data_IF_102222770156
#
_entry.id   IF_102222770156
#
_cell.length_a   1.000
_cell.length_b   1.000
_cell.length_c   1.000
_cell.angle_alpha   90.00
_cell.angle_beta   90.00
_cell.angle_gamma   90.00
#
_symmetry.space_group_name_H-M   'P 1'
#
loop_
_entity.id
_entity.type
_entity.pdbx_description
1 polymer ?
#
# COMPACT_ATOMS: atom_id res chain seq x y z
N UNK A 1 -1.35 -20.01 13.10
CA UNK A 1 -2.89 -19.23 13.02
C UNK A 1 -2.69 -17.79 12.70
N UNK A 2 -2.91 -17.11 11.49
CA UNK A 2 -2.52 -16.47 10.53
C UNK A 2 -3.09 -15.18 11.28
N UNK A 3 -2.41 -14.27 12.18
CA UNK A 3 -2.92 -13.42 13.21
C UNK A 3 -3.86 -12.60 11.85
N UNK A 4 -5.41 -12.42 11.87
CA UNK A 4 -6.78 -11.44 11.06
C UNK A 4 -6.56 -10.11 12.04
N UNK A 5 -6.03 -9.06 11.45
CA UNK A 5 -6.27 -7.48 11.79
C UNK A 5 -7.50 -7.17 11.23
N UNK A 6 -8.28 -6.43 12.16
CA UNK A 6 -9.47 -5.95 12.27
C UNK A 6 -9.58 -4.35 11.55
N UNK A 7 -9.28 -3.97 10.40
CA UNK A 7 -9.58 -2.38 10.28
C UNK A 7 -10.83 -2.31 10.40
N UNK A 8 -11.26 -1.04 11.09
CA UNK A 8 -12.30 -0.54 10.93
C UNK A 8 -11.84 0.54 9.80
N UNK A 9 -12.75 0.57 8.33
CA UNK A 9 -12.50 1.48 6.94
C UNK A 9 -13.20 2.82 7.23
N UNK A 10 -13.08 4.08 7.48
CA UNK A 10 -13.30 5.02 7.36
C UNK A 10 -14.09 5.80 5.63
N UNK A 11 -13.49 5.03 4.63
CA UNK A 11 -13.72 5.14 3.23
C UNK A 11 -14.87 3.98 3.10
N UNK A 12 -15.72 4.74 3.53
CA UNK A 12 -17.67 3.75 3.89
C UNK A 12 -18.50 3.95 2.15
N UNK A 13 -17.46 3.75 0.69
CA UNK A 13 -18.17 4.46 -0.60
C UNK A 13 -18.64 3.32 -1.21
N UNK A 14 -17.76 2.33 -1.22
CA UNK A 14 -17.67 0.94 -2.06
C UNK A 14 -17.95 0.15 -1.42
N UNK A 15 -17.88 -0.14 0.21
CA UNK A 15 -17.56 -1.67 0.48
C UNK A 15 -19.03 -1.57 1.92
N UNK A 16 -19.50 -0.34 1.97
CA UNK A 16 -20.37 -0.28 3.04
C UNK A 16 -19.46 0.15 4.59
N UNK A 17 -19.96 0.38 5.22
CA UNK A 17 -19.76 0.14 6.66
C UNK A 17 -18.98 -0.70 7.21
N UNK A 18 -19.02 -1.91 6.38
CA UNK A 18 -18.59 -3.49 7.05
C UNK A 18 -17.47 -3.82 7.11
N UNK A 19 -16.94 -4.26 8.75
CA UNK A 19 -15.60 -4.58 8.62
C UNK A 19 -15.04 -5.51 7.52
N UNK A 20 -14.05 -5.41 7.20
CA UNK A 20 -13.15 -6.31 6.10
C UNK A 20 -12.17 -6.47 6.74
N UNK A 21 -12.43 -8.52 6.30
CA UNK A 21 -10.34 -8.59 7.15
C UNK A 21 -9.35 -8.70 5.86
N UNK A 22 -8.60 -8.08 5.82
CA UNK A 22 -7.16 -7.90 5.01
C UNK A 22 -6.34 -9.27 6.10
N UNK A 23 -6.07 -10.26 4.61
CA UNK A 23 -5.36 -10.97 4.90
C UNK A 23 -3.94 -10.67 4.39
N UNK A 24 -2.95 -10.43 5.52
CA UNK A 24 -1.38 -10.48 5.06
C UNK A 24 -0.74 -11.32 4.69
N UNK A 25 0.02 -11.44 3.92
CA UNK A 25 0.72 -12.56 3.19
C UNK A 25 1.68 -13.29 4.43
N UNK A 26 2.08 -14.60 4.46
CA UNK A 26 3.05 -14.90 5.37
C UNK A 26 4.45 -14.44 5.20
N UNK A 27 4.20 -12.88 5.57
CA UNK A 27 5.74 -12.48 5.76
C UNK A 27 6.34 -12.31 7.05
N UNK A 28 6.76 -13.49 7.73
CA UNK A 28 7.41 -13.73 8.79
C UNK A 28 8.30 -12.53 9.56
N UNK A 29 8.90 -11.85 8.78
CA UNK A 29 9.89 -10.41 8.59
C UNK A 29 9.04 -9.39 9.18
N UNK A 30 7.66 -9.25 8.24
CA UNK A 30 6.46 -8.19 8.11
C UNK A 30 6.06 -8.24 9.58
N UNK A 31 5.60 -9.36 10.46
CA UNK A 31 5.30 -9.85 11.41
C UNK A 31 6.09 -9.71 12.63
N UNK A 32 7.19 -9.65 12.50
CA UNK A 32 8.07 -9.32 13.54
C UNK A 32 8.28 -7.61 13.71
N UNK A 33 8.02 -7.20 12.42
CA UNK A 33 7.83 -5.87 12.70
C UNK A 33 7.14 -4.76 13.18
N UNK A 34 6.06 -5.67 12.95
CA UNK A 34 4.43 -5.21 13.93
C UNK A 34 4.71 -5.44 15.23
N UNK A 35 5.25 -6.85 15.37
CA UNK A 35 5.15 -7.01 16.98
C UNK A 35 6.28 -6.39 17.61
N UNK A 36 7.28 -6.06 16.94
CA UNK A 36 8.25 -4.77 17.82
C UNK A 36 7.91 -3.08 17.77
N UNK A 37 7.22 -2.91 16.87
CA UNK A 37 6.35 -1.48 17.08
C UNK A 37 5.11 -1.58 17.75
N UNK A 38 4.56 -2.62 18.31
CA UNK A 38 3.59 -2.36 19.52
C UNK A 38 4.01 -2.47 20.37
N UNK A 39 5.17 -3.94 20.76
CA UNK A 39 5.59 -4.26 22.19
C UNK A 39 6.46 -2.84 22.72
N UNK A 40 7.30 -2.47 21.94
CA UNK A 40 8.32 -1.65 22.01
C UNK A 40 8.53 -0.20 21.47
N UNK A 41 8.39 0.38 20.46
CA UNK A 41 7.91 1.20 19.33
C UNK A 41 7.12 2.38 20.05
N UNK A 42 5.48 1.74 19.77
CA UNK A 42 4.26 2.60 20.17
C UNK A 42 4.39 3.26 21.47
N UNK A 43 4.63 2.79 22.80
CA UNK A 43 4.50 3.36 23.63
C UNK A 43 5.86 4.61 24.09
N UNK A 44 7.01 4.28 23.52
CA UNK A 44 7.71 5.23 23.24
C UNK A 44 7.53 6.10 22.52
N UNK A 45 6.90 6.44 21.51
CA UNK A 45 7.03 7.20 20.64
C UNK A 45 5.28 8.43 21.16
N UNK A 46 4.13 7.73 21.78
CA UNK A 46 3.28 8.13 22.79
C UNK A 46 3.56 8.83 23.66
N UNK A 47 4.77 9.01 24.29
CA UNK A 47 5.47 9.58 25.57
C UNK A 47 4.49 9.72 26.19
N UNK A 48 3.70 9.28 26.85
CA UNK A 48 3.10 9.33 28.12
C UNK A 48 1.76 10.23 27.75
N UNK A 49 1.35 10.39 26.45
CA UNK A 49 0.31 10.76 25.70
C UNK A 49 -1.18 9.82 25.57
N UNK A 50 -2.24 10.39 25.61
CA UNK A 50 -3.35 9.51 25.84
C UNK A 50 -3.25 8.44 24.16
N UNK A 51 -3.62 7.39 24.39
CA UNK A 51 -3.71 6.60 23.02
C UNK A 51 -4.78 6.92 22.16
N UNK A 52 -4.63 7.03 20.77
CA UNK A 52 -5.39 7.69 20.22
C UNK A 52 -6.49 6.34 19.65
N UNK A 53 -6.34 5.11 19.74
CA UNK A 53 -6.83 3.65 19.48
C UNK A 53 -6.21 3.96 17.85
N UNK A 54 -5.76 4.38 17.33
CA UNK A 54 -4.93 4.24 16.20
C UNK A 54 -3.97 3.41 16.12
N UNK A 55 -3.48 2.22 14.96
CA UNK A 55 -2.29 1.58 14.90
C UNK A 55 -1.14 2.14 14.91
N UNK A 56 -1.28 3.46 13.85
CA UNK A 56 0.41 4.37 13.58
C UNK A 56 -0.29 5.44 14.28
N UNK A 57 0.99 5.78 15.06
CA UNK A 57 0.94 7.04 16.19
C UNK A 57 2.25 7.52 15.41
N UNK A 58 2.20 9.10 15.48
CA UNK A 58 3.14 10.25 15.56
C UNK A 58 4.14 10.17 16.68
N UNK A 59 5.28 10.61 16.61
CA UNK A 59 5.92 11.16 17.61
C UNK A 59 5.46 11.83 18.16
N UNK A 60 5.42 12.24 19.74
CA UNK A 60 4.84 13.41 20.35
C UNK A 60 5.67 13.96 21.89
N UNK A 61 6.07 15.31 21.51
CA UNK A 61 7.11 16.04 22.95
C UNK A 61 6.43 16.18 23.87
N UNK A 62 5.44 16.07 24.06
CA UNK A 62 4.43 16.48 25.44
C UNK A 62 3.05 15.22 25.44
N UNK A 63 2.63 15.07 26.78
CA UNK A 63 2.18 14.37 26.98
C UNK A 63 0.42 14.74 26.52
N UNK A 64 0.41 16.11 26.82
CA UNK A 64 -0.83 16.81 26.38
C UNK A 64 -1.16 16.69 24.73
N UNK A 65 -0.29 16.07 23.91
CA UNK A 65 -0.09 16.49 22.56
C UNK A 65 -1.11 15.10 22.07
N UNK A 66 -2.45 15.29 20.78
CA UNK A 66 -2.81 14.26 20.27
C UNK A 66 -1.47 13.42 19.55
N UNK A 67 -1.70 11.85 19.64
CA UNK A 67 -0.80 11.60 18.74
C UNK A 67 -1.16 10.62 17.26
N UNK A 68 -2.33 11.00 17.36
CA UNK A 68 -2.91 10.66 15.88
C UNK A 68 -2.61 11.31 14.70
N UNK A 69 -1.95 10.47 13.81
CA UNK A 69 -1.49 11.47 12.02
C UNK A 69 -3.26 12.25 11.86
N UNK A 70 -2.71 13.29 11.50
CA UNK A 70 -4.09 14.16 10.83
C UNK A 70 -3.67 13.48 9.06
N UNK A 71 -3.90 14.14 8.19
CA UNK A 71 -3.43 13.82 7.17
C UNK A 71 -2.68 14.49 6.10
N UNK A 72 -2.45 15.76 7.10
CA UNK A 72 -1.34 16.78 6.45
C UNK A 72 -0.10 15.87 7.54
N UNK A 73 -0.56 15.82 7.95
CA UNK A 73 0.90 15.60 9.07
C UNK A 73 1.05 13.86 8.40
N UNK A 74 0.53 13.17 7.96
CA UNK A 74 0.57 11.98 7.39
C UNK A 74 1.73 12.30 5.96
N UNK A 75 0.93 12.71 5.08
CA UNK A 75 1.41 13.61 4.10
C UNK A 75 3.30 14.45 4.18
N UNK A 76 3.37 14.93 5.35
CA UNK A 76 4.53 15.56 5.98
C UNK A 76 5.54 14.00 6.04
N UNK A 77 5.34 13.78 6.82
CA UNK A 77 6.02 12.53 6.82
C UNK A 77 6.38 11.36 6.06
N UNK A 78 5.23 10.98 5.03
CA UNK A 78 5.34 10.33 3.85
C UNK A 78 6.70 11.44 3.22
N UNK A 79 6.39 12.10 2.77
CA UNK A 79 7.39 13.22 1.84
C UNK A 79 8.58 13.24 1.79
N UNK A 80 8.81 13.16 3.50
CA UNK A 80 10.38 13.11 3.78
C UNK A 80 10.68 11.37 4.09
N UNK A 81 10.21 10.47 3.97
CA UNK A 81 10.23 9.16 3.66
C UNK A 81 10.82 9.08 2.11
N UNK A 82 10.03 9.66 1.54
CA UNK A 82 10.26 9.43 -0.07
C UNK A 82 11.66 10.61 -0.34
N UNK A 83 11.83 11.61 -0.19
CA UNK A 83 13.15 12.34 -0.32
C UNK A 83 14.26 11.75 0.38
N UNK A 84 14.42 10.54 1.71
CA UNK A 84 15.20 9.90 1.99
C UNK A 84 15.57 8.39 1.60
N UNK A 85 14.25 7.85 1.12
CA UNK A 85 14.67 6.59 0.38
C UNK A 85 14.03 6.14 -0.89
N UNK A 86 13.42 7.17 -1.87
CA UNK A 86 12.94 7.73 -2.71
C UNK A 86 13.33 7.03 -4.05
N UNK A 87 12.98 6.99 -5.19
CA UNK A 87 13.44 6.27 -6.53
C UNK A 87 14.10 7.74 -7.10
N UNK A 88 14.94 8.04 -7.81
CA UNK A 88 15.61 8.79 -8.15
C UNK A 88 15.58 8.60 -9.83
N UNK A 89 15.32 9.39 -10.66
CA UNK A 89 15.29 9.16 -12.16
C UNK A 89 16.10 10.69 -12.59
N UNK A 90 17.24 10.71 -13.13
CA UNK A 90 17.72 12.09 -13.45
C UNK A 90 16.90 12.81 -14.64
N UNK A 91 16.32 11.89 -15.45
CA UNK A 91 15.60 12.26 -16.70
C UNK A 91 13.83 13.58 -16.02
N UNK A 92 14.23 13.14 -14.88
CA UNK A 92 12.50 13.99 -14.45
C UNK A 92 13.12 15.03 -13.89
N UNK A 93 12.13 15.79 -14.61
CA UNK A 93 12.12 17.50 -13.61
C UNK A 93 10.79 18.04 -12.79
N UNK A 94 9.83 16.38 -12.98
CA UNK A 94 8.90 16.46 -12.05
C UNK A 94 8.72 16.95 -10.55
N UNK A 95 8.07 18.02 -9.94
CA UNK A 95 8.32 17.59 -8.33
C UNK A 95 9.67 18.61 -7.73
N UNK A 96 9.37 19.05 -6.48
CA UNK A 96 10.23 19.62 -6.10
C UNK A 96 11.63 19.44 -5.68
N UNK A 97 12.02 18.29 -5.55
CA UNK A 97 13.25 18.18 -5.62
C UNK A 97 13.52 17.16 -6.82
N UNK A 98 14.80 18.10 -8.01
CA UNK A 98 15.01 17.68 -9.13
C UNK A 98 15.57 15.92 -9.28
N UNK A 99 14.90 15.39 -9.84
CA UNK A 99 15.36 13.67 -9.81
C UNK A 99 14.23 12.76 -9.01
N UNK A 100 13.91 13.41 -8.25
CA UNK A 100 13.03 12.27 -7.16
C UNK A 100 11.87 12.56 -8.01
N UNK A 101 11.39 11.28 -7.81
CA UNK A 101 9.84 10.45 -8.62
C UNK A 101 8.91 11.03 -7.49
N UNK A 102 8.10 11.72 -7.94
CA UNK A 102 6.78 12.02 -7.17
C UNK A 102 6.16 10.81 -7.00
N UNK A 103 5.91 10.55 -5.19
CA UNK A 103 5.58 9.35 -5.04
C UNK A 103 4.74 9.36 -4.23
N UNK A 104 2.91 9.61 -4.32
CA UNK A 104 2.32 9.39 -3.11
C UNK A 104 1.72 7.84 -2.71
N UNK A 105 1.00 7.80 -1.88
CA UNK A 105 0.23 6.49 -1.39
C UNK A 105 -0.26 6.09 -2.34
N UNK A 106 -1.08 6.28 -3.50
CA UNK A 106 -1.83 6.17 -4.40
C UNK A 106 -0.53 5.12 -5.17
N UNK A 107 0.21 5.93 -5.46
CA UNK A 107 1.67 5.34 -6.64
C UNK A 107 2.23 3.69 -5.69
N UNK A 108 1.67 3.39 -4.06
CA UNK A 108 1.83 1.83 -4.14
C UNK A 108 0.47 1.12 -4.39
N UNK A 109 -0.62 1.79 -4.33
CA UNK A 109 -1.51 0.97 -5.42
C UNK A 109 -1.49 0.60 -6.42
N UNK A 110 -0.56 2.26 -7.12
CA UNK A 110 -0.59 1.52 -8.67
C UNK A 110 0.65 0.46 -8.62
N UNK A 111 1.51 0.22 -8.45
CA UNK A 111 2.32 -0.43 -8.48
C UNK A 111 1.85 -2.31 -8.23
N UNK A 112 1.40 -2.51 -7.01
CA UNK A 112 0.65 -3.52 -6.47
C UNK A 112 -0.52 -4.08 -7.71
N UNK A 113 -1.58 -2.75 -8.15
CA UNK A 113 -2.15 -3.31 -8.73
C UNK A 113 -1.45 -3.96 -10.34
N UNK A 114 -0.32 -3.29 -11.01
CA UNK A 114 0.13 -3.80 -12.11
C UNK A 114 0.74 -4.62 -11.85
N UNK A 115 1.56 -4.98 -10.74
CA UNK A 115 2.40 -6.44 -10.55
C UNK A 115 1.41 -7.49 -11.05
N UNK A 116 0.25 -7.28 -9.86
CA UNK A 116 -0.86 -8.10 -10.33
C UNK A 116 -0.99 -8.56 -11.10
N UNK A 117 -1.92 -7.46 -12.42
CA UNK A 117 -1.78 -7.38 -13.04
C UNK A 117 -0.90 -8.52 -14.57
N UNK A 118 0.50 -7.97 -14.49
CA UNK A 118 1.30 -8.61 -15.18
C UNK A 118 1.89 -9.94 -14.90
N UNK A 119 1.42 -10.60 -13.85
CA UNK A 119 1.37 -12.06 -13.26
C UNK A 119 0.43 -13.11 -13.70
N UNK A 120 -1.11 -11.91 -13.40
CA UNK A 120 -2.00 -12.69 -13.28
C UNK A 120 -3.01 -12.76 -14.85
N UNK A 121 -2.93 -11.47 -15.50
CA UNK A 121 -3.71 -10.96 -16.47
C UNK A 121 -5.50 -10.93 -15.93
N UNK A 122 -5.28 -10.82 -14.73
CA UNK A 122 -6.75 -10.61 -13.91
C UNK A 122 -6.94 -8.88 -13.20
N UNK A 123 -7.94 -8.85 -13.81
CA UNK A 123 -9.00 -7.08 -13.12
C UNK A 123 -9.50 -7.91 -11.93
N UNK A 124 -10.29 -9.05 -11.92
CA UNK A 124 -10.75 -9.31 -10.73
C UNK A 124 -9.64 -9.55 -9.39
N UNK A 125 -8.78 -10.31 -9.74
CA UNK A 125 -7.38 -10.43 -8.57
C UNK A 125 -6.71 -9.02 -8.55
N UNK A 126 -6.70 -8.07 -9.06
CA UNK A 126 -5.83 -6.97 -8.64
C UNK A 126 -6.74 -6.16 -7.96
N UNK A 127 -8.25 -6.37 -8.32
CA UNK A 127 -9.16 -4.99 -7.68
C UNK A 127 -9.56 -5.68 -6.32
N UNK A 128 -9.37 -7.20 -5.96
CA UNK A 128 -9.59 -7.55 -4.28
C UNK A 128 -8.24 -7.14 -4.03
N UNK A 129 -7.02 -7.10 -4.43
CA UNK A 129 -5.83 -6.99 -3.34
C UNK A 129 -5.90 -5.25 -3.51
N UNK A 130 -6.11 -4.51 -4.03
CA UNK A 130 -6.30 -3.10 -3.48
C UNK A 130 -7.30 -2.37 -3.03
N UNK A 131 -8.63 -3.66 -3.03
CA UNK A 131 -10.33 -2.84 -2.26
C UNK A 131 -10.47 -2.17 -3.36
N UNK A 132 -10.89 -2.02 -4.58
CA UNK A 132 -11.30 -1.05 -5.46
C UNK A 132 -12.09 -2.40 -6.51
N UNK A 133 -12.55 -1.84 -7.32
CA UNK A 133 -13.50 -2.37 -8.24
C UNK A 133 -12.77 -3.48 -9.63
N UNK A 134 -13.04 -4.18 -10.54
CA UNK A 134 -12.45 -4.44 -11.73
C UNK A 134 -12.52 -3.44 -12.42
N UNK A 135 -13.44 -2.58 -12.85
CA UNK A 135 -13.45 -1.18 -13.74
C UNK A 135 -12.67 -0.61 -13.65
N UNK A 136 -12.58 0.16 -12.27
CA UNK A 136 -11.87 1.66 -11.90
C UNK A 136 -10.04 0.60 -11.95
N UNK A 137 -9.67 -0.57 -11.92
CA UNK A 137 -8.75 -1.33 -12.17
C UNK A 137 -8.10 -1.20 -13.59
N UNK A 138 -8.79 -1.29 -14.73
CA UNK A 138 -9.27 -1.16 -15.86
C UNK A 138 -8.97 0.34 -16.62
N UNK A 139 -9.59 1.30 -15.35
CA UNK A 139 -9.31 2.37 -16.10
C UNK A 139 -8.41 3.41 -15.69
N UNK A 140 -7.59 3.01 -14.52
CA UNK A 140 -6.67 4.01 -13.72
C UNK A 140 -5.41 2.88 -13.69
N UNK A 141 -5.56 1.74 -13.55
CA UNK A 141 -4.29 1.08 -13.42
C UNK A 141 -3.90 0.19 -14.18
N UNK A 142 -5.17 -0.35 -15.55
CA UNK A 142 -4.69 -1.43 -16.52
C UNK A 142 -3.67 -0.91 -17.59
N UNK A 143 -2.49 -0.06 -17.27
CA UNK A 143 -1.28 0.53 -17.78
C UNK A 143 -0.58 -0.60 -18.86
N UNK A 144 -1.14 -1.51 -19.21
CA UNK A 144 -0.66 -2.55 -20.20
C UNK A 144 0.04 -2.40 -21.24
N UNK A 145 1.21 -2.08 -21.34
CA UNK A 145 1.96 -1.83 -22.78
C UNK A 145 1.26 -3.10 -23.88
N UNK A 146 1.22 -3.12 -25.08
CA UNK A 146 0.89 -3.94 -26.37
C UNK A 146 1.73 -5.29 -25.75
N UNK A 147 3.25 -4.94 -25.37
CA UNK A 147 4.09 -6.00 -25.35
C UNK A 147 4.14 -7.35 -24.32
N UNK A 148 3.68 -6.71 -23.01
CA UNK A 148 2.77 -7.07 -21.55
C UNK A 148 1.89 -7.96 -21.80
N UNK A 149 0.57 -7.55 -22.87
CA UNK A 149 -0.37 -8.28 -23.03
C UNK A 149 -0.11 -9.64 -24.37
N UNK A 150 0.98 -9.43 -25.29
CA UNK A 150 1.53 -10.30 -26.10
C UNK A 150 2.17 -11.49 -25.26
N UNK A 151 3.59 -11.00 -24.35
CA UNK A 151 3.17 -11.99 -23.27
C UNK A 151 2.79 -12.87 -22.70
N UNK A 152 1.56 -11.70 -21.88
CA UNK A 152 0.73 -12.70 -20.79
C UNK A 152 0.16 -13.66 -22.16
N UNK A 153 -0.62 -13.59 -23.47
CA UNK A 153 -0.93 -14.35 -24.36
C UNK A 153 -0.37 -15.63 -24.37
N UNK A 154 1.32 -15.47 -25.04
CA UNK A 154 1.87 -16.59 -25.40
C UNK A 154 2.76 -17.73 -23.87
N UNK A 155 2.16 -17.14 -23.02
CA UNK A 155 2.74 -17.66 -21.47
C UNK A 155 1.32 -18.67 -21.27
N UNK A 156 -0.14 -18.15 -21.40
CA UNK A 156 -1.42 -19.04 -21.40
C UNK A 156 -1.19 -19.88 -22.47
N UNK A 157 -0.78 -19.83 -23.66
CA UNK A 157 -0.62 -20.90 -24.68
C UNK A 157 0.31 -21.71 -25.05
N UNK A 158 1.51 -20.93 -23.92
CA UNK A 158 2.49 -22.65 -23.81
C UNK A 158 2.21 -23.47 -22.64
N UNK A 159 1.33 -23.07 -21.93
CA UNK A 159 0.80 -23.76 -20.65
C UNK A 159 -0.13 -24.93 -21.27
N UNK A 160 -1.16 -24.48 -21.93
CA UNK A 160 -1.97 -25.21 -22.88
C UNK A 160 -1.50 -26.15 -23.53
N UNK A 161 -0.25 -25.72 -24.58
CA UNK A 161 0.35 -26.46 -25.29
C UNK A 161 0.68 -27.88 -24.33
N UNK A 162 1.79 -27.19 -23.35
CA UNK A 162 2.32 -28.10 -22.54
C UNK A 162 1.38 -29.24 -21.77
N UNK A 163 0.00 -28.88 -22.00
CA UNK A 163 -0.40 -30.03 -20.91
C UNK A 163 -1.65 -30.78 -21.53
N UNK A 164 -1.39 -30.75 -23.67
CA UNK A 164 -1.81 -31.35 -24.33
C UNK A 164 -1.41 -32.24 -24.80
#
# INVERSE_FOLDING_TARGET
>A
MIPSIAFKNSMSSFFGSKPFRLVLPDLGQLYRYIEDYIDRHRARLLNGASDPSTFFVKTVKVSSANAAYSQTTFYEAWRLIIQRYGIYNPWTNRGAIKGLLPHGSHNVRDVLATHILKQTGSYEQASYAIQDTPEMVAQHYGRFLPQDKAALAARILNKVWEAA
#
